data_IF_669818818052
#
_entry.id   IF_669818818052
#
_cell.length_a   1.000
_cell.length_b   1.000
_cell.length_c   1.000
_cell.angle_alpha   90.00
_cell.angle_beta   90.00
_cell.angle_gamma   90.00
#
_symmetry.space_group_name_H-M   'P 1'
#
loop_
_entity.id
_entity.type
_entity.pdbx_description
1 polymer ?
#
# COMPACT_ATOMS: atom_id res chain seq x y z
N UNK A 1 -12.84 4.77 28.26
CA UNK A 1 -11.70 4.97 27.10
C UNK A 1 -11.67 5.41 25.91
N UNK A 2 -11.10 6.58 25.77
CA UNK A 2 -11.18 7.60 24.50
C UNK A 2 -11.02 7.02 23.14
N UNK A 3 -12.13 6.52 22.52
CA UNK A 3 -12.16 6.86 20.97
C UNK A 3 -11.22 8.04 20.48
N UNK A 4 -10.14 7.93 19.97
CA UNK A 4 -9.75 9.07 19.47
C UNK A 4 -9.59 9.14 18.12
N UNK A 5 -11.28 10.00 17.79
CA UNK A 5 -11.19 9.79 16.39
C UNK A 5 -10.10 9.90 15.59
N UNK A 6 -9.71 9.03 14.33
CA UNK A 6 -8.84 9.20 13.68
C UNK A 6 -9.25 10.57 12.65
N UNK A 7 -8.15 11.42 12.56
CA UNK A 7 -8.20 12.56 12.11
C UNK A 7 -8.35 12.45 10.23
N UNK A 8 -9.42 12.93 9.55
CA UNK A 8 -9.55 12.25 8.64
C UNK A 8 -8.52 12.76 7.46
N UNK A 9 -7.10 13.32 8.08
CA UNK A 9 -6.28 13.42 7.15
C UNK A 9 -4.82 12.73 7.36
N UNK A 10 -5.33 12.04 8.89
CA UNK A 10 -4.29 10.69 8.50
C UNK A 10 -4.85 9.05 7.81
N UNK A 11 -6.32 9.67 7.33
CA UNK A 11 -6.72 8.33 6.56
C UNK A 11 -6.24 8.57 5.20
N UNK A 12 -6.30 10.13 4.55
CA UNK A 12 -5.89 10.57 3.91
C UNK A 12 -4.11 10.48 3.33
N UNK A 13 -3.74 10.40 4.52
CA UNK A 13 -2.07 10.41 3.96
C UNK A 13 -1.63 8.73 3.80
N UNK A 14 -2.49 8.00 4.81
CA UNK A 14 -2.75 5.95 4.24
C UNK A 14 -2.80 5.97 3.03
N UNK A 15 -3.85 6.39 1.96
CA UNK A 15 -4.68 6.26 1.17
C UNK A 15 -3.77 6.71 -0.02
N UNK A 16 -2.94 7.75 0.31
CA UNK A 16 -1.44 8.27 -0.75
C UNK A 16 -0.77 7.30 -0.55
N UNK A 17 -0.12 6.97 0.68
CA UNK A 17 1.07 6.02 0.77
C UNK A 17 0.46 4.68 0.17
N UNK A 18 -0.58 4.17 0.17
CA UNK A 18 -1.16 2.98 -0.34
C UNK A 18 -0.76 3.27 -2.07
N UNK A 19 -1.19 4.09 -2.52
CA UNK A 19 -1.71 4.41 -4.13
C UNK A 19 0.04 4.42 -4.46
N UNK A 20 0.89 4.63 -3.64
CA UNK A 20 2.29 5.34 -4.14
C UNK A 20 3.39 4.20 -4.51
N UNK A 21 2.97 3.31 -3.41
CA UNK A 21 3.41 2.45 -2.85
C UNK A 21 2.64 0.79 -4.19
N UNK A 22 2.21 0.92 -4.25
CA UNK A 22 0.80 0.01 -5.24
C UNK A 22 1.35 0.08 -6.41
N UNK A 23 1.27 1.54 -6.92
CA UNK A 23 2.02 1.75 -8.22
C UNK A 23 3.05 1.47 -8.52
N UNK A 24 3.99 1.80 -7.72
CA UNK A 24 5.39 1.73 -7.91
C UNK A 24 4.94 -0.10 -8.11
N UNK A 25 4.58 -0.51 -6.96
CA UNK A 25 4.91 -2.32 -7.28
C UNK A 25 4.14 -3.01 -8.15
N UNK A 26 2.99 -2.42 -9.15
CA UNK A 26 2.20 -2.73 -9.87
C UNK A 26 3.21 -3.67 -11.19
N UNK A 27 4.07 -2.97 -11.65
CA UNK A 27 5.18 -3.53 -12.97
C UNK A 27 5.69 -4.58 -12.51
N UNK A 28 5.91 -5.07 -11.17
CA UNK A 28 6.66 -6.33 -10.74
C UNK A 28 5.26 -7.18 -10.70
N UNK A 29 4.53 -7.28 -10.61
CA UNK A 29 3.43 -7.69 -9.86
C UNK A 29 3.29 -9.48 -11.47
N UNK A 30 3.06 -8.91 -12.31
CA UNK A 30 2.96 -9.99 -13.22
C UNK A 30 4.03 -11.15 -13.55
N UNK A 31 5.36 -11.04 -12.83
CA UNK A 31 6.58 -11.60 -12.98
C UNK A 31 6.79 -12.42 -11.59
N UNK A 32 6.54 -11.55 -10.71
CA UNK A 32 7.44 -11.85 -9.46
C UNK A 32 5.73 -12.11 -8.69
N UNK A 33 4.49 -12.16 -8.70
CA UNK A 33 3.48 -12.10 -8.26
C UNK A 33 3.16 -11.18 -7.20
N UNK A 34 1.54 -10.84 -6.44
CA UNK A 34 1.62 -10.36 -5.37
C UNK A 34 2.26 -11.16 -3.96
N UNK A 35 2.79 -10.43 -3.21
CA UNK A 35 4.13 -10.81 -2.06
C UNK A 35 4.26 -9.44 -1.55
N UNK A 36 4.87 -9.73 0.06
CA UNK A 36 5.37 -8.39 0.21
C UNK A 36 6.14 -7.93 -0.09
N UNK A 37 7.38 -8.77 -0.96
CA UNK A 37 8.64 -8.58 -1.59
C UNK A 37 8.39 -7.95 -2.51
N UNK A 38 7.56 -8.02 -3.28
CA UNK A 38 6.90 -7.06 -4.48
C UNK A 38 6.57 -5.35 -3.94
N UNK A 39 5.84 -5.82 -2.99
CA UNK A 39 5.46 -4.17 -1.88
C UNK A 39 6.49 -3.52 -1.83
N UNK A 40 7.47 -4.55 -1.01
CA UNK A 40 8.83 -3.66 -0.34
C UNK A 40 9.59 -3.07 -1.85
N UNK A 41 9.34 -3.90 -2.67
CA UNK A 41 10.35 -3.28 -3.81
C UNK A 41 9.04 -1.73 -4.16
N UNK A 42 8.19 -1.64 -4.50
CA UNK A 42 7.54 -1.29 -4.87
C UNK A 42 8.04 0.93 -3.72
N UNK A 43 7.92 0.19 -2.67
CA UNK A 43 8.64 1.33 -1.95
C UNK A 43 9.66 1.93 -2.50
N UNK A 44 10.55 0.86 -2.25
CA UNK A 44 11.86 1.21 -2.61
C UNK A 44 11.88 2.11 -3.90
N UNK A 45 11.22 1.55 -4.85
CA UNK A 45 11.47 2.25 -6.08
C UNK A 45 10.51 3.60 -6.35
N UNK A 46 9.36 3.80 -5.22
CA UNK A 46 8.75 4.91 -5.19
C UNK A 46 9.93 5.59 -3.95
N UNK A 47 10.92 5.48 -3.79
CA UNK A 47 12.42 6.50 -2.94
C UNK A 47 11.38 6.79 -1.91
N UNK A 48 11.49 5.32 -1.08
CA UNK A 48 10.45 4.73 0.23
C UNK A 48 11.53 3.85 1.41
N UNK A 49 11.27 3.84 2.19
CA UNK A 49 11.64 3.35 3.51
C UNK A 49 10.88 1.69 2.73
N UNK A 50 11.60 0.57 2.71
CA UNK A 50 11.06 -0.65 2.68
C UNK A 50 9.59 -0.79 3.94
N UNK A 51 9.84 -0.09 5.26
CA UNK A 51 8.86 0.12 6.15
C UNK A 51 7.51 0.29 6.39
N UNK A 52 7.38 1.48 4.86
CA UNK A 52 6.59 2.19 4.61
C UNK A 52 5.39 1.35 3.34
N UNK A 53 5.90 -0.06 2.93
CA UNK A 53 5.36 -1.23 2.68
C UNK A 53 4.33 -1.56 3.68
N UNK A 54 5.19 -2.12 4.39
CA UNK A 54 4.04 -2.71 5.69
C UNK A 54 2.99 -1.69 6.10
N UNK A 55 3.63 -0.49 6.45
CA UNK A 55 2.83 0.66 6.72
C UNK A 55 1.31 0.90 5.97
N UNK A 56 1.52 0.60 4.77
CA UNK A 56 0.49 0.67 3.52
C UNK A 56 -0.37 -0.06 3.31
N UNK A 57 0.32 -1.40 4.05
CA UNK A 57 -0.28 -2.79 3.51
C UNK A 57 -0.07 -3.64 5.07
N UNK A 58 -0.64 -3.08 6.00
CA UNK A 58 -0.55 -4.04 7.17
C UNK A 58 -0.92 -5.64 7.63
N UNK A 59 -1.87 -5.91 6.49
CA UNK A 59 -2.14 -7.18 5.44
C UNK A 59 -1.52 -8.03 4.99
N UNK A 60 -0.35 -6.78 4.40
CA UNK A 60 0.60 -7.28 3.54
C UNK A 60 -0.33 -7.31 1.93
N UNK A 61 0.11 -8.63 1.03
CA UNK A 61 0.03 -8.54 -0.46
C UNK A 61 -1.62 -8.67 -0.73
N UNK A 62 -2.36 -8.98 0.70
CA UNK A 62 -3.83 -9.45 0.33
C UNK A 62 -4.70 -8.08 0.61
N UNK A 63 -4.19 -6.92 1.10
CA UNK A 63 -4.53 -5.59 1.46
C UNK A 63 -4.03 -4.95 0.21
N UNK A 64 -3.35 -4.92 -0.22
CA UNK A 64 -2.83 -4.72 -1.58
C UNK A 64 -3.69 -5.23 -3.10
N UNK A 65 -3.94 -6.64 -2.76
CA UNK A 65 -4.93 -6.65 -4.02
C UNK A 65 -6.28 -6.36 -3.45
N UNK A 66 -6.96 -6.50 -2.74
CA UNK A 66 -8.29 -5.53 -1.99
C UNK A 66 -8.38 -4.00 -2.30
N UNK A 67 -7.45 -3.27 -2.03
CA UNK A 67 -6.99 -1.93 -2.58
C UNK A 67 -6.97 -1.53 -3.91
N UNK A 68 -6.02 -2.40 -5.02
CA UNK A 68 -6.30 -2.91 -6.09
C UNK A 68 -7.70 -2.65 -6.93
N UNK A 69 -8.32 -3.62 -6.08
CA UNK A 69 -9.77 -3.83 -6.78
C UNK A 69 -10.53 -2.64 -6.62
N UNK A 70 -10.73 -2.52 -5.50
CA UNK A 70 -11.55 -1.03 -5.12
C UNK A 70 -10.93 0.10 -6.08
N UNK A 71 -10.36 0.30 -6.31
CA UNK A 71 -9.48 1.25 -7.10
C UNK A 71 -10.13 0.85 -8.79
N UNK A 72 -10.22 -0.10 -9.66
CA UNK A 72 -10.99 -0.60 -10.54
C UNK A 72 -11.88 -0.36 -10.52
N UNK A 73 -12.63 -0.33 -9.47
CA UNK A 73 -13.97 -0.63 -9.21
C UNK A 73 -14.74 1.06 -9.19
N UNK A 74 -13.71 2.14 -9.76
CA UNK A 74 -14.39 3.81 -9.11
C UNK A 74 -14.45 4.17 -9.92
#
# INVERSE_FOLDING_TARGET
MSDSTESPQGANEIRKLRDTVLDAALPHVPFDGWSDAVLARGAADAGLAPEEATRAFPGGAIDAIAHHSRRADA
#
